data_IF_129733810832
#
_entry.id   IF_129733810832
#
_cell.length_a   1.000
_cell.length_b   1.000
_cell.length_c   1.000
_cell.angle_alpha   90.00
_cell.angle_beta   90.00
_cell.angle_gamma   90.00
#
_symmetry.space_group_name_H-M   'P 1'
#
loop_
_entity.id
_entity.type
_entity.pdbx_description
1 polymer ?
#
# COMPACT_ATOMS: atom_id res chain seq x y z
N UNK A 1 -23.39 -47.92 -30.52
CA UNK A 1 -24.01 -46.65 -30.65
C UNK A 1 -24.37 -46.07 -29.13
N UNK A 2 -24.51 -46.27 -28.86
CA UNK A 2 -25.40 -45.66 -27.26
C UNK A 2 -24.62 -44.95 -26.38
N UNK A 3 -23.17 -45.79 -26.33
CA UNK A 3 -22.09 -44.98 -25.33
C UNK A 3 -21.45 -43.87 -26.22
N UNK A 4 -21.10 -43.50 -27.05
CA UNK A 4 -21.61 -42.56 -27.87
C UNK A 4 -22.06 -41.60 -27.39
N UNK A 5 -23.19 -41.44 -27.58
CA UNK A 5 -24.38 -40.43 -27.48
C UNK A 5 -24.29 -40.05 -25.76
N UNK A 6 -23.92 -40.93 -25.21
CA UNK A 6 -23.72 -41.00 -23.54
C UNK A 6 -23.04 -40.13 -23.53
N UNK A 7 -21.50 -39.92 -24.33
CA UNK A 7 -20.18 -39.36 -23.83
C UNK A 7 -20.43 -37.83 -24.81
N UNK A 8 -21.12 -38.18 -25.66
CA UNK A 8 -21.07 -36.17 -26.13
C UNK A 8 -22.47 -35.57 -25.12
N UNK A 9 -23.45 -35.99 -24.51
CA UNK A 9 -24.09 -35.01 -23.56
C UNK A 9 -23.54 -34.45 -22.09
N UNK A 10 -22.24 -35.65 -21.71
CA UNK A 10 -21.40 -35.61 -20.78
C UNK A 10 -20.76 -34.19 -21.08
N UNK A 11 -20.09 -34.01 -22.44
CA UNK A 11 -19.28 -33.00 -22.59
C UNK A 11 -20.04 -31.69 -22.79
N UNK A 12 -21.51 -32.05 -23.30
CA UNK A 12 -22.23 -30.53 -23.37
C UNK A 12 -22.68 -30.15 -22.51
N UNK A 13 -22.23 -30.85 -21.08
CA UNK A 13 -22.57 -30.26 -20.17
C UNK A 13 -21.56 -29.63 -18.81
N UNK A 14 -20.60 -29.71 -19.24
CA UNK A 14 -19.30 -28.73 -18.80
C UNK A 14 -19.01 -27.03 -19.02
N UNK A 15 -20.62 -26.53 -18.52
CA UNK A 15 -20.87 -25.25 -18.09
C UNK A 15 -19.59 -24.13 -18.19
N UNK A 16 -20.16 -22.82 -18.67
CA UNK A 16 -18.99 -21.75 -18.96
C UNK A 16 -19.10 -21.27 -17.42
N UNK A 17 -17.74 -21.77 -16.42
CA UNK A 17 -17.59 -21.44 -15.42
C UNK A 17 -17.39 -19.79 -15.40
N UNK A 18 -18.67 -19.14 -15.13
CA UNK A 18 -18.90 -17.45 -14.63
C UNK A 18 -18.03 -16.78 -13.74
N UNK A 19 -16.50 -16.73 -14.17
CA UNK A 19 -15.55 -15.81 -13.69
C UNK A 19 -15.99 -14.19 -13.56
N UNK A 20 -16.79 -13.53 -12.42
CA UNK A 20 -17.01 -12.45 -12.29
C UNK A 20 -15.97 -11.79 -12.52
N UNK A 21 -16.28 -10.49 -13.00
CA UNK A 21 -15.09 -9.62 -13.12
C UNK A 21 -14.51 -8.75 -12.06
N UNK A 22 -13.18 -9.19 -11.36
CA UNK A 22 -12.88 -8.93 -10.31
C UNK A 22 -13.26 -7.32 -10.21
N UNK A 23 -14.50 -6.49 -9.63
CA UNK A 23 -14.42 -5.46 -9.40
C UNK A 23 -13.45 -4.63 -9.47
N UNK A 24 -12.84 -3.12 -9.45
CA UNK A 24 -12.19 -2.51 -9.04
C UNK A 24 -12.10 -1.67 -7.72
N UNK A 25 -11.89 -2.24 -6.36
CA UNK A 25 -12.03 -1.48 -5.27
C UNK A 25 -11.65 -0.10 -5.60
N UNK A 26 -12.83 0.78 -5.33
CA UNK A 26 -12.52 2.52 -5.69
C UNK A 26 -11.92 2.55 -3.79
N UNK A 27 -10.70 3.55 -3.92
CA UNK A 27 -10.16 3.78 -2.46
C UNK A 27 -11.42 4.45 -1.74
N UNK A 28 -11.80 4.19 -1.23
CA UNK A 28 -12.50 5.34 -0.25
C UNK A 28 -11.89 6.19 -0.10
N UNK A 29 -12.26 7.29 -0.27
CA UNK A 29 -11.71 9.01 -0.48
C UNK A 29 -11.70 8.91 1.27
N UNK A 30 -12.60 8.62 1.85
CA UNK A 30 -12.27 8.26 3.23
C UNK A 30 -12.38 7.67 4.11
N UNK A 31 -11.08 7.31 4.26
CA UNK A 31 -10.75 6.01 5.13
C UNK A 31 -11.04 6.71 6.28
N UNK A 32 -11.79 6.14 7.28
CA UNK A 32 -12.10 6.61 9.09
C UNK A 32 -10.93 6.16 9.54
N UNK A 33 -9.97 5.10 8.68
CA UNK A 33 -8.43 5.04 9.65
C UNK A 33 -7.15 6.62 9.04
N UNK A 34 -6.61 7.03 10.06
CA UNK A 34 -6.84 8.22 10.12
C UNK A 34 -4.97 7.57 10.45
N UNK A 35 -4.12 7.83 9.36
CA UNK A 35 -2.43 7.58 9.73
C UNK A 35 -1.83 8.23 11.05
N UNK A 36 -1.88 7.44 12.00
CA UNK A 36 -1.40 8.02 13.12
C UNK A 36 0.52 8.13 12.53
N UNK A 37 0.83 9.16 12.66
CA UNK A 37 2.58 9.63 12.59
C UNK A 37 2.83 9.28 11.17
N UNK A 38 2.13 9.14 10.00
CA UNK A 38 2.22 8.24 8.70
C UNK A 38 2.21 6.57 8.92
N UNK A 39 2.04 6.07 9.68
CA UNK A 39 2.32 4.64 10.18
C UNK A 39 3.48 4.57 10.44
N UNK A 40 4.21 5.20 11.29
CA UNK A 40 5.67 4.90 11.63
C UNK A 40 6.00 5.40 12.92
N UNK A 41 4.71 5.16 13.88
CA UNK A 41 4.61 5.66 15.60
C UNK A 41 4.84 6.71 15.73
N UNK A 42 5.14 7.17 16.79
CA UNK A 42 5.37 8.52 17.74
C UNK A 42 6.56 8.92 17.95
N UNK A 43 7.30 9.55 17.47
CA UNK A 43 8.25 10.28 17.53
C UNK A 43 9.07 9.43 16.23
N UNK A 44 8.31 9.10 15.37
CA UNK A 44 9.14 8.55 13.70
C UNK A 44 8.44 9.37 12.50
N UNK A 45 8.95 9.80 11.32
CA UNK A 45 8.17 10.39 10.39
C UNK A 45 8.69 9.56 8.89
N UNK A 46 7.83 9.48 7.84
CA UNK A 46 8.10 9.11 6.78
C UNK A 46 8.97 9.71 5.96
N UNK A 47 9.88 9.14 5.70
CA UNK A 47 10.32 9.75 4.46
C UNK A 47 10.05 9.16 3.21
N UNK A 48 10.71 10.09 1.98
CA UNK A 48 10.47 10.25 1.01
C UNK A 48 10.44 8.79 0.43
N UNK A 49 11.09 7.72 0.48
CA UNK A 49 11.40 6.58 0.06
C UNK A 49 10.55 5.30 0.85
N UNK A 50 9.51 5.66 1.21
CA UNK A 50 8.75 4.72 2.48
C UNK A 50 9.17 4.27 3.72
N UNK A 51 10.44 4.69 4.05
CA UNK A 51 11.33 4.26 5.15
C UNK A 51 10.65 5.41 5.86
N UNK A 52 10.70 4.77 7.79
CA UNK A 52 10.12 5.04 8.75
C UNK A 52 11.91 6.01 9.82
N UNK A 53 11.96 7.29 9.96
CA UNK A 53 13.00 7.74 10.18
C UNK A 53 12.79 8.57 11.77
N UNK A 54 13.76 8.27 12.32
CA UNK A 54 13.59 8.95 14.00
C UNK A 54 13.50 10.74 13.63
N UNK A 55 12.33 11.12 14.63
CA UNK A 55 12.46 12.99 14.44
C UNK A 55 13.59 13.12 15.88
N UNK A 56 14.80 13.83 14.76
CA UNK A 56 15.58 14.41 16.06
C UNK A 56 15.06 15.71 16.16
N UNK A 57 14.35 16.50 15.36
CA UNK A 57 14.00 17.45 15.45
C UNK A 57 12.42 17.93 16.49
N UNK A 58 12.95 18.99 17.38
CA UNK A 58 11.90 19.52 17.75
C UNK A 58 10.41 19.78 17.42
N UNK A 59 9.18 19.48 17.82
CA UNK A 59 8.12 19.78 16.67
C UNK A 59 7.79 20.84 16.34
N UNK A 60 8.40 21.92 16.78
CA UNK A 60 8.05 23.39 16.43
C UNK A 60 9.47 23.87 15.97
N UNK A 61 10.46 22.84 15.49
CA UNK A 61 11.79 23.55 14.80
C UNK A 61 11.49 23.13 13.25
N UNK A 62 11.61 23.71 12.35
CA UNK A 62 11.96 23.99 11.16
C UNK A 62 13.50 24.12 10.76
N UNK A 63 13.82 23.03 11.58
CA UNK A 63 15.62 22.72 11.88
C UNK A 63 16.18 22.52 10.29
N UNK A 64 15.55 22.16 9.32
CA UNK A 64 16.00 21.47 7.90
C UNK A 64 15.66 22.25 7.02
N UNK A 65 15.76 23.00 5.66
CA UNK A 65 15.27 23.05 4.51
C UNK A 65 14.71 21.85 3.54
N UNK A 66 13.95 22.58 2.99
CA UNK A 66 13.10 21.25 2.11
C UNK A 66 13.91 20.52 1.69
N UNK A 67 13.69 18.84 1.86
CA UNK A 67 14.13 18.06 1.44
C UNK A 67 15.22 17.72 2.34
N UNK A 68 15.54 18.03 3.50
CA UNK A 68 16.52 17.31 4.06
C UNK A 68 15.81 17.30 5.67
N UNK A 69 16.34 16.16 6.58
CA UNK A 69 16.02 15.80 7.98
C UNK A 69 16.74 15.95 8.48
N UNK A 70 16.52 16.29 10.09
CA UNK A 70 17.23 16.33 11.19
C UNK A 70 17.74 14.71 11.88
N UNK A 71 18.63 13.98 11.54
CA UNK A 71 19.38 12.61 11.75
C UNK A 71 20.52 12.83 13.23
N UNK A 72 20.92 11.68 13.67
CA UNK A 72 21.45 11.38 14.89
C UNK A 72 22.32 12.33 15.08
N UNK A 73 22.54 13.48 16.18
CA UNK A 73 23.57 13.82 17.19
C UNK A 73 23.13 15.29 16.19
N UNK A 74 21.72 15.47 15.88
CA UNK A 74 20.96 16.85 15.35
C UNK A 74 22.21 17.43 13.65
N UNK A 75 22.33 16.60 13.43
CA UNK A 75 23.18 16.46 11.45
C UNK A 75 22.24 16.43 10.61
N UNK A 76 22.19 17.39 9.72
CA UNK A 76 21.10 17.37 9.01
C UNK A 76 21.47 16.53 7.66
N UNK A 77 20.26 16.05 6.94
CA UNK A 77 20.88 14.72 6.00
C UNK A 77 19.78 15.13 4.91
N UNK A 78 20.20 14.83 3.50
CA UNK A 78 19.74 14.75 2.63
C UNK A 78 18.47 13.69 2.21
N UNK A 79 17.77 13.62 2.04
CA UNK A 79 16.43 12.87 1.39
C UNK A 79 16.97 12.28 0.10
N UNK A 80 17.41 11.20 -0.16
CA UNK A 80 17.87 10.49 -1.23
C UNK A 80 19.72 10.03 -1.46
N UNK A 81 20.21 10.21 -0.34
CA UNK A 81 22.13 9.90 -0.46
C UNK A 81 22.00 8.44 0.26
#
# INVERSE_FOLDING_TARGET
MTRLIAAAFLLATIGSAGAMPLAPVTPTQNSDVIAVAGGCGGGWHRGPYGGCRRNYARPWAHACPRGWYLGPGGRRRANGT
#
